data_IF_280990665697
#
_entry.id   IF_280990665697
#
_cell.length_a   1.000
_cell.length_b   1.000
_cell.length_c   1.000
_cell.angle_alpha   90.00
_cell.angle_beta   90.00
_cell.angle_gamma   90.00
#
_symmetry.space_group_name_H-M   'P 1'
#
loop_
_entity.id
_entity.type
_entity.pdbx_description
1 polymer ?
#
# COMPACT_ATOMS: atom_id res chain seq x y z
N UNK A 1 31.07 -23.76 17.76
CA UNK A 1 30.46 -25.00 18.13
C UNK A 1 30.25 -25.55 19.51
N UNK A 2 29.79 -25.68 20.73
CA UNK A 2 29.69 -25.63 21.62
C UNK A 2 30.21 -26.71 22.32
N UNK A 3 31.29 -27.32 23.03
CA UNK A 3 32.17 -28.10 23.58
C UNK A 3 31.25 -28.22 24.88
N UNK A 4 31.09 -29.91 25.25
CA UNK A 4 30.74 -29.95 26.43
C UNK A 4 31.91 -31.09 27.02
N UNK A 5 32.31 -30.49 28.44
CA UNK A 5 33.02 -31.67 29.12
C UNK A 5 32.76 -32.78 29.40
N UNK A 6 32.94 -34.33 29.14
CA UNK A 6 32.29 -35.05 29.92
C UNK A 6 32.53 -35.35 31.47
N UNK A 7 31.57 -35.79 31.78
CA UNK A 7 31.40 -35.74 33.64
C UNK A 7 32.32 -36.77 34.35
N UNK A 8 32.25 -38.19 32.97
CA UNK A 8 32.77 -38.99 33.30
C UNK A 8 34.56 -39.57 33.27
N UNK A 9 34.71 -38.63 32.21
CA UNK A 9 36.22 -38.85 31.60
C UNK A 9 37.23 -37.50 31.49
N UNK A 10 36.16 -36.09 32.21
CA UNK A 10 36.97 -35.09 31.87
C UNK A 10 37.32 -34.56 30.70
N UNK A 11 37.46 -35.24 29.64
CA UNK A 11 37.64 -34.63 28.28
C UNK A 11 36.59 -33.53 28.05
N UNK A 12 36.55 -32.95 27.05
CA UNK A 12 35.86 -32.07 26.11
C UNK A 12 35.28 -32.54 24.68
N UNK A 13 34.47 -32.76 24.55
CA UNK A 13 33.18 -33.55 23.55
C UNK A 13 32.54 -32.71 22.51
N UNK A 14 32.71 -32.96 21.28
CA UNK A 14 31.33 -32.79 20.56
C UNK A 14 30.07 -32.93 21.27
N UNK A 15 28.57 -32.18 20.91
CA UNK A 15 27.49 -32.51 21.68
C UNK A 15 27.11 -34.21 21.12
N UNK A 16 26.75 -34.88 21.73
CA UNK A 16 26.64 -36.56 21.54
C UNK A 16 25.59 -36.83 22.61
N UNK A 17 24.70 -37.79 22.81
CA UNK A 17 24.26 -38.87 23.72
C UNK A 17 24.94 -39.39 24.78
N UNK A 18 25.97 -40.15 24.14
CA UNK A 18 27.18 -40.92 24.58
C UNK A 18 28.45 -40.33 24.30
N UNK A 19 29.11 -40.06 25.08
CA UNK A 19 30.86 -39.76 25.27
C UNK A 19 31.84 -40.76 23.91
N UNK A 20 32.26 -40.11 23.14
CA UNK A 20 32.89 -40.88 21.84
C UNK A 20 34.21 -41.80 22.81
N UNK A 21 34.68 -41.59 23.81
CA UNK A 21 35.87 -41.78 23.98
C UNK A 21 36.25 -43.04 25.03
N UNK A 22 34.69 -42.89 26.31
CA UNK A 22 34.25 -43.69 27.40
C UNK A 22 32.64 -44.40 27.13
N UNK A 23 32.27 -43.99 26.17
CA UNK A 23 30.93 -44.96 26.48
C UNK A 23 29.85 -44.26 27.36
N UNK A 24 30.33 -43.12 28.27
CA UNK A 24 29.09 -42.70 29.49
C UNK A 24 28.04 -41.70 28.72
N UNK A 25 27.44 -42.63 28.83
CA UNK A 25 25.77 -41.45 28.95
C UNK A 25 25.60 -40.01 29.97
N UNK A 26 25.54 -38.77 29.25
CA UNK A 26 25.44 -37.35 28.73
C UNK A 26 24.16 -36.80 29.48
N UNK A 27 23.97 -36.94 30.68
CA UNK A 27 22.46 -36.09 31.19
C UNK A 27 22.48 -34.97 30.62
N UNK A 28 23.70 -33.81 30.88
CA UNK A 28 23.20 -32.43 30.54
C UNK A 28 23.48 -32.25 29.21
N UNK A 29 23.57 -32.66 28.24
CA UNK A 29 23.48 -32.84 27.08
C UNK A 29 21.77 -32.94 26.60
N UNK A 30 21.63 -33.89 27.71
CA UNK A 30 19.89 -34.08 26.91
C UNK A 30 19.13 -33.08 27.84
N UNK A 31 19.69 -32.43 29.02
CA UNK A 31 18.77 -31.50 29.67
C UNK A 31 18.68 -30.26 28.95
N UNK A 32 20.09 -30.26 28.27
CA UNK A 32 20.36 -28.49 27.28
C UNK A 32 19.46 -28.59 26.44
N UNK A 33 19.34 -29.76 25.25
CA UNK A 33 18.45 -30.08 24.61
C UNK A 33 16.89 -29.45 24.62
N UNK A 34 16.72 -30.11 25.73
CA UNK A 34 15.13 -30.35 26.28
C UNK A 34 15.10 -28.67 26.64
N UNK A 35 15.59 -27.64 27.60
CA UNK A 35 15.57 -26.43 27.71
C UNK A 35 15.72 -26.08 26.31
N UNK A 36 16.78 -25.99 25.40
CA UNK A 36 16.58 -25.31 23.74
C UNK A 36 15.15 -25.59 23.51
N UNK A 37 14.55 -27.01 23.37
CA UNK A 37 13.05 -27.03 22.89
C UNK A 37 12.05 -26.44 23.69
N UNK A 38 12.28 -26.05 24.78
CA UNK A 38 10.93 -25.32 25.35
C UNK A 38 11.58 -23.67 25.30
N UNK A 39 12.48 -23.31 24.91
CA UNK A 39 12.96 -21.68 24.43
C UNK A 39 12.00 -22.01 23.39
N UNK A 40 12.26 -22.87 21.80
CA UNK A 40 11.59 -22.75 20.45
C UNK A 40 10.26 -22.76 21.10
N UNK A 41 9.46 -23.91 21.83
CA UNK A 41 7.98 -23.57 21.87
C UNK A 41 7.28 -22.58 22.50
N UNK A 42 8.13 -21.73 23.27
CA UNK A 42 7.40 -21.00 24.17
C UNK A 42 7.94 -19.49 22.84
N UNK A 43 8.80 -18.99 21.82
CA UNK A 43 9.10 -18.13 20.99
C UNK A 43 7.76 -18.38 19.63
N UNK A 44 7.24 -20.34 19.10
CA UNK A 44 6.49 -20.55 18.60
C UNK A 44 5.08 -19.86 18.90
N UNK A 45 4.67 -20.15 20.39
CA UNK A 45 3.67 -19.42 21.05
C UNK A 45 3.34 -18.36 21.02
N UNK A 46 4.69 -17.12 21.57
CA UNK A 46 4.83 -16.13 20.85
C UNK A 46 4.28 -15.58 19.84
N UNK A 47 4.77 -16.32 18.65
CA UNK A 47 4.44 -16.16 17.62
C UNK A 47 3.21 -16.23 16.97
N UNK A 48 2.95 -17.15 17.59
CA UNK A 48 0.95 -17.62 17.51
C UNK A 48 -0.03 -16.66 17.58
N UNK A 49 0.57 -16.15 19.10
CA UNK A 49 -0.22 -14.89 19.89
C UNK A 49 -0.22 -13.62 18.92
N UNK A 50 1.14 -13.16 18.54
CA UNK A 50 1.30 -12.03 17.49
C UNK A 50 0.27 -12.17 16.04
N UNK A 51 0.43 -13.37 15.76
CA UNK A 51 -0.53 -13.70 14.36
C UNK A 51 -1.76 -13.94 14.51
N UNK A 52 -2.55 -14.00 16.10
CA UNK A 52 -3.94 -13.72 16.32
C UNK A 52 -4.22 -11.93 16.14
N UNK A 53 -3.29 -11.45 16.90
CA UNK A 53 -3.09 -9.98 16.92
C UNK A 53 -3.79 -9.09 15.86
N UNK A 54 -2.34 -10.07 14.95
CA UNK A 54 -2.72 -9.06 13.15
C UNK A 54 -3.77 -9.69 12.89
N UNK A 55 -4.92 -10.78 12.75
CA UNK A 55 -5.57 -11.13 12.57
C UNK A 55 -7.07 -10.41 13.18
N UNK A 56 -7.12 -9.83 14.58
CA UNK A 56 -7.95 -8.57 15.05
C UNK A 56 -7.64 -7.44 14.24
N UNK A 57 -6.55 -6.73 13.95
CA UNK A 57 -6.23 -5.60 13.60
C UNK A 57 -7.01 -5.39 12.46
N UNK A 58 -6.46 -6.62 11.58
CA UNK A 58 -6.89 -6.94 10.07
C UNK A 58 -8.29 -7.09 9.70
N UNK A 59 -9.53 -7.29 10.86
CA UNK A 59 -10.81 -7.93 10.94
C UNK A 59 -10.90 -5.82 11.67
N UNK A 60 -10.61 -5.33 12.71
CA UNK A 60 -11.19 -3.82 12.70
C UNK A 60 -10.88 -3.33 11.76
N UNK A 61 -9.59 -3.19 11.03
CA UNK A 61 -9.50 -1.82 9.73
C UNK A 61 -10.24 -2.57 8.50
N UNK A 62 -10.95 -3.75 8.28
CA UNK A 62 -12.11 -3.83 7.10
C UNK A 62 -13.34 -3.44 7.74
N UNK A 63 -14.07 -3.46 9.02
CA UNK A 63 -14.73 -3.22 9.78
C UNK A 63 -14.94 -1.71 9.84
N UNK A 64 -13.81 -0.85 9.77
CA UNK A 64 -13.83 0.77 9.34
C UNK A 64 -14.11 1.11 8.63
N UNK A 65 -13.41 0.12 7.33
CA UNK A 65 -13.63 0.65 5.91
C UNK A 65 -14.61 0.19 5.21
N UNK A 66 -15.67 -0.82 6.19
CA UNK A 66 -17.05 -0.90 5.42
C UNK A 66 -17.79 0.30 5.81
N UNK A 67 -17.45 0.91 6.94
CA UNK A 67 -18.17 1.55 7.66
C UNK A 67 -18.29 2.95 7.03
N UNK A 68 -16.91 3.51 6.81
CA UNK A 68 -16.50 4.47 6.23
C UNK A 68 -17.30 4.50 4.16
N UNK A 69 -17.54 3.36 4.18
CA UNK A 69 -18.19 3.33 2.53
C UNK A 69 -19.50 3.45 2.82
N UNK A 70 -20.26 2.96 4.19
CA UNK A 70 -21.78 3.32 3.91
C UNK A 70 -21.89 4.67 4.00
N UNK A 71 -21.15 5.40 5.39
CA UNK A 71 -21.38 6.63 4.86
C UNK A 71 -20.97 7.42 3.72
N UNK A 72 -19.96 6.81 3.25
CA UNK A 72 -19.73 7.78 1.93
C UNK A 72 -20.96 8.04 1.26
N UNK A 73 -21.74 6.33 0.59
CA UNK A 73 -22.82 6.00 0.45
C UNK A 73 -24.31 7.05 0.67
N UNK A 74 -24.30 6.96 1.83
CA UNK A 74 -25.47 7.78 2.60
C UNK A 74 -25.31 8.93 2.33
N UNK A 75 -24.19 9.67 2.12
CA UNK A 75 -24.04 11.38 1.77
C UNK A 75 -24.21 11.33 0.30
N UNK A 76 -23.76 10.75 -0.69
CA UNK A 76 -24.13 10.53 -1.80
C UNK A 76 -25.44 10.57 -2.17
N UNK A 77 -26.09 9.99 -1.74
CA UNK A 77 -27.85 9.55 -2.00
C UNK A 77 -28.68 11.18 -1.49
N UNK A 78 -28.39 11.34 -0.25
CA UNK A 78 -28.66 12.77 0.32
C UNK A 78 -28.06 14.08 -0.40
N UNK A 79 -27.12 13.88 -1.35
CA UNK A 79 -27.02 15.05 -2.53
C UNK A 79 -27.89 15.27 -3.44
N UNK A 80 -27.64 13.34 -3.98
CA UNK A 80 -28.97 13.20 -5.06
C UNK A 80 -30.38 13.79 -5.17
N UNK A 81 -30.82 13.17 -3.73
CA UNK A 81 -31.93 13.69 -3.14
C UNK A 81 -32.30 15.59 -2.89
N UNK A 82 -31.62 15.86 -2.15
CA UNK A 82 -31.26 17.36 -2.36
C UNK A 82 -31.49 18.46 -4.00
N UNK A 83 -30.82 17.75 -5.22
CA UNK A 83 -30.12 18.08 -6.39
C UNK A 83 -32.08 17.72 -6.86
N UNK A 84 -32.83 16.94 -6.67
CA UNK A 84 -33.46 16.42 -7.66
C UNK A 84 -34.66 17.08 -7.41
N UNK A 85 -35.26 17.59 -9.05
CA UNK A 85 -36.57 18.55 -9.10
C UNK A 85 -37.66 18.05 -8.45
N UNK A 86 -38.21 19.15 -7.28
CA UNK A 86 -39.76 18.54 -6.89
C UNK A 86 -40.32 18.97 -8.23
N UNK A 87 -40.81 17.70 -8.79
CA UNK A 87 -42.02 17.58 -9.70
C UNK A 87 -43.38 17.33 -8.93
N UNK A 88 -43.69 19.23 -8.67
CA UNK A 88 -44.70 19.29 -8.47
C UNK A 88 -46.07 19.30 -9.21
N UNK A 89 -46.85 17.93 -9.00
CA UNK A 89 -48.03 17.30 -9.85
C UNK A 89 -49.11 18.09 -9.38
N UNK A 90 -49.16 19.25 -10.40
CA UNK A 90 -50.18 20.07 -10.65
C UNK A 90 -51.61 19.69 -10.78
N UNK A 91 -52.10 18.89 -9.54
CA UNK A 91 -53.74 18.21 -9.21
C UNK A 91 -54.67 19.05 -9.90
N UNK A 92 -54.87 18.73 -11.42
CA UNK A 92 -55.91 18.95 -12.24
C UNK A 92 -57.39 18.98 -11.14
N UNK A 93 -58.08 20.04 -10.56
CA UNK A 93 -59.42 19.75 -10.12
C UNK A 93 -60.51 19.77 -11.14
N UNK A 94 -61.37 18.73 -11.14
CA UNK A 94 -61.88 18.57 -11.64
C UNK A 94 -62.27 17.12 -12.40
N UNK A 95 -62.58 16.24 -12.29
CA UNK A 95 -63.43 14.65 -13.07
C UNK A 95 -64.12 13.96 -11.50
N UNK A 96 -66.06 14.06 -11.71
CA UNK A 96 -66.58 13.10 -10.91
C UNK A 96 -66.35 11.89 -11.42
N UNK A 97 -66.36 10.99 -10.05
CA UNK A 97 -66.50 9.64 -10.15
C UNK A 97 -67.93 9.04 -10.73
N UNK A 98 -67.95 8.61 -11.98
CA UNK A 98 -69.21 8.00 -12.68
C UNK A 98 -70.17 6.70 -11.38
N UNK A 99 -70.51 6.90 -11.32
CA UNK A 99 -71.91 5.77 -10.72
C UNK A 99 -72.03 5.17 -11.84
N UNK A 100 -72.09 3.93 -11.46
CA UNK A 100 -72.50 2.33 -12.08
C UNK A 100 -73.95 2.98 -12.97
N UNK A 101 -73.56 2.00 -14.13
CA UNK A 101 -74.29 1.51 -15.16
C UNK A 101 -74.84 -0.05 -15.50
N UNK A 102 -75.36 -0.69 -15.02
CA UNK A 102 -76.16 -2.14 -14.74
C UNK A 102 -75.26 -2.62 -16.42
N UNK A 103 -74.86 -3.52 -16.71
CA UNK A 103 -74.59 -4.62 -17.77
C UNK A 103 -73.79 -5.67 -17.71
N UNK A 104 -73.59 -6.96 -17.61
CA UNK A 104 -73.00 -7.95 -17.95
C UNK A 104 -71.47 -8.33 -17.62
N UNK A 105 -71.03 -9.68 -17.00
CA UNK A 105 -70.06 -9.95 -16.28
C UNK A 105 -69.00 -10.26 -17.41
N UNK A 106 -67.67 -10.28 -17.44
CA UNK A 106 -66.80 -10.98 -18.01
C UNK A 106 -66.16 -11.83 -17.33
N UNK A 107 -66.45 -13.65 -17.78
CA UNK A 107 -65.48 -14.44 -17.16
C UNK A 107 -63.76 -14.36 -16.21
N UNK A 108 -63.48 -14.65 -15.48
CA UNK A 108 -62.67 -15.36 -14.62
C UNK A 108 -62.26 -16.59 -15.45
N UNK A 109 -60.99 -16.45 -15.52
CA UNK A 109 -59.68 -17.50 -15.72
C UNK A 109 -59.24 -18.42 -14.62
N UNK A 110 -60.16 -19.55 -14.22
CA UNK A 110 -59.65 -20.40 -12.94
C UNK A 110 -58.19 -21.23 -12.82
N UNK A 111 -57.42 -20.81 -12.06
CA UNK A 111 -55.86 -21.97 -11.95
C UNK A 111 -56.93 -23.46 -12.40
N UNK A 112 -55.61 -23.94 -13.08
CA UNK A 112 -55.69 -25.65 -13.69
C UNK A 112 -54.23 -26.03 -12.71
N UNK A 113 -54.98 -27.33 -12.07
CA UNK A 113 -53.73 -27.79 -11.62
C UNK A 113 -53.04 -29.30 -12.56
N UNK A 114 -52.15 -30.08 -12.21
CA UNK A 114 -50.71 -30.03 -13.52
C UNK A 114 -50.99 -31.38 -14.08
N UNK A 115 -50.46 -31.80 -15.42
CA UNK A 115 -50.16 -32.87 -15.97
C UNK A 115 -48.70 -33.35 -15.57
N UNK A 116 -48.52 -34.87 -15.65
CA UNK A 116 -47.03 -35.51 -14.49
C UNK A 116 -45.77 -35.70 -16.00
N UNK A 117 -45.10 -35.54 -15.06
CA UNK A 117 -43.89 -35.89 -15.82
C UNK A 117 -43.44 -37.39 -16.91
N UNK A 118 -42.53 -37.52 -17.27
CA UNK A 118 -41.04 -37.27 -17.09
C UNK A 118 -40.11 -37.18 -18.26
N UNK A 119 -38.85 -35.75 -17.59
CA UNK A 119 -38.36 -35.68 -18.69
C UNK A 119 -37.05 -35.48 -17.52
N UNK A 120 -35.94 -36.09 -17.46
CA UNK A 120 -34.80 -35.77 -16.63
C UNK A 120 -34.11 -34.60 -16.42
N UNK A 121 -33.63 -33.69 -15.73
CA UNK A 121 -33.16 -32.52 -15.47
C UNK A 121 -31.76 -32.61 -15.91
N UNK A 122 -31.28 -32.32 -17.21
CA UNK A 122 -29.98 -32.44 -17.53
C UNK A 122 -29.19 -31.66 -16.35
N UNK A 123 -28.07 -31.81 -15.89
CA UNK A 123 -27.22 -31.51 -14.78
C UNK A 123 -26.66 -30.17 -15.49
N UNK A 124 -26.42 -29.22 -14.58
CA UNK A 124 -26.18 -27.78 -15.22
C UNK A 124 -24.70 -27.72 -15.62
N UNK A 125 -24.84 -27.53 -16.65
CA UNK A 125 -23.12 -27.59 -17.12
C UNK A 125 -22.30 -26.71 -16.13
N UNK A 126 -21.04 -27.24 -15.95
CA UNK A 126 -20.23 -27.07 -14.83
C UNK A 126 -19.88 -25.55 -15.05
N UNK A 127 -20.27 -24.52 -14.44
CA UNK A 127 -19.54 -23.80 -14.33
C UNK A 127 -18.28 -23.97 -13.03
N UNK A 128 -16.96 -23.57 -14.01
CA UNK A 128 -15.32 -24.15 -13.02
C UNK A 128 -15.74 -23.19 -12.17
N UNK A 129 -16.35 -23.38 -11.03
CA UNK A 129 -16.09 -22.89 -9.61
C UNK A 129 -14.43 -22.67 -9.37
N UNK A 130 -14.01 -22.39 -9.43
CA UNK A 130 -12.59 -21.72 -9.04
C UNK A 130 -12.35 -22.02 -7.24
N UNK A 131 -11.62 -23.38 -7.41
CA UNK A 131 -11.89 -24.11 -5.78
C UNK A 131 -11.73 -22.69 -4.85
N UNK A 132 -12.70 -22.34 -3.57
CA UNK A 132 -12.63 -21.32 -2.80
C UNK A 132 -11.44 -21.22 -2.21
N UNK A 133 -10.67 -20.30 -2.20
CA UNK A 133 -9.80 -19.70 -1.59
C UNK A 133 -9.44 -20.15 -0.10
N UNK A 134 -10.61 -20.43 0.67
CA UNK A 134 -11.24 -20.51 1.99
C UNK A 134 -11.46 -21.97 2.26
N UNK A 135 -10.21 -22.94 2.27
CA UNK A 135 -10.04 -24.01 2.90
C UNK A 135 -9.47 -23.63 4.23
N UNK A 136 -10.32 -23.78 5.30
CA UNK A 136 -9.68 -23.13 6.83
C UNK A 136 -8.95 -24.04 7.40
N UNK A 137 -8.20 -25.13 6.78
CA UNK A 137 -7.40 -25.99 7.01
C UNK A 137 -6.00 -25.12 7.13
N UNK A 138 -5.61 -24.66 5.71
CA UNK A 138 -4.48 -24.31 5.06
C UNK A 138 -4.99 -23.12 4.47
N UNK A 139 -4.50 -22.20 5.00
CA UNK A 139 -4.58 -20.71 4.55
C UNK A 139 -3.64 -20.50 3.31
N UNK A 140 -3.72 -19.86 2.11
CA UNK A 140 -2.50 -19.80 1.50
C UNK A 140 -1.39 -19.11 1.76
N UNK A 141 -0.44 -19.67 1.89
CA UNK A 141 0.66 -19.65 2.41
C UNK A 141 1.76 -18.92 1.81
N UNK A 142 1.27 -18.44 0.23
CA UNK A 142 1.80 -16.94 -0.40
C UNK A 142 0.56 -15.86 -1.03
N UNK A 143 0.89 -15.07 -0.30
CA UNK A 143 -0.59 -14.35 -1.01
C UNK A 143 -0.45 -14.24 -2.37
N UNK A 144 -1.18 -14.09 -3.29
CA UNK A 144 -1.26 -14.71 -5.08
C UNK A 144 -0.61 -13.15 -5.12
N UNK A 145 -0.48 -11.87 -5.12
CA UNK A 145 0.52 -10.88 -5.05
C UNK A 145 1.70 -10.81 -4.99
N UNK A 146 2.13 -11.84 -4.02
CA UNK A 146 3.76 -12.20 -3.82
C UNK A 146 4.33 -13.19 -5.05
N UNK A 147 3.56 -14.01 -5.70
CA UNK A 147 3.47 -14.72 -6.61
C UNK A 147 3.78 -13.90 -7.68
N UNK A 148 3.15 -13.07 -7.82
CA UNK A 148 2.49 -12.19 -9.40
C UNK A 148 3.69 -11.00 -9.04
N UNK A 149 4.26 -10.74 -8.37
CA UNK A 149 5.54 -9.79 -8.17
C UNK A 149 7.09 -10.50 -8.16
N UNK A 150 6.97 -11.44 -7.76
CA UNK A 150 8.13 -12.47 -8.38
C UNK A 150 8.35 -12.21 -9.61
N UNK A 151 7.49 -12.76 -10.40
CA UNK A 151 8.02 -12.79 -12.35
C UNK A 151 8.32 -11.44 -12.66
N UNK A 152 7.36 -10.42 -12.42
CA UNK A 152 7.62 -8.92 -12.48
C UNK A 152 8.95 -8.76 -12.34
N UNK A 153 9.42 -8.70 -10.61
CA UNK A 153 10.89 -8.26 -10.34
C UNK A 153 11.85 -9.15 -10.77
N UNK A 154 11.86 -10.48 -11.21
CA UNK A 154 12.52 -11.31 -12.07
C UNK A 154 12.60 -10.55 -14.00
N UNK A 155 11.59 -10.94 -14.05
CA UNK A 155 11.94 -9.59 -15.57
C UNK A 155 12.56 -8.18 -15.56
N UNK A 156 12.05 -7.12 -14.41
CA UNK A 156 12.78 -6.42 -14.34
C UNK A 156 14.70 -6.51 -14.24
N UNK A 157 14.89 -7.44 -13.21
CA UNK A 157 16.20 -7.72 -12.67
C UNK A 157 16.76 -8.15 -14.24
N UNK A 158 16.37 -9.11 -14.58
CA UNK A 158 16.96 -9.79 -16.58
C UNK A 158 17.33 -8.85 -17.32
N UNK A 159 16.04 -7.80 -17.40
CA UNK A 159 16.33 -6.81 -18.49
C UNK A 159 17.48 -6.08 -17.97
N UNK A 160 17.59 -5.43 -16.61
CA UNK A 160 18.81 -4.64 -16.00
C UNK A 160 19.94 -5.34 -16.38
N UNK A 161 20.23 -6.78 -15.81
CA UNK A 161 21.38 -7.53 -16.43
C UNK A 161 21.87 -7.87 -17.63
N UNK A 162 20.69 -7.85 -18.99
CA UNK A 162 20.94 -7.40 -20.16
C UNK A 162 21.46 -6.03 -20.65
N UNK A 163 20.95 -5.28 -19.59
CA UNK A 163 21.56 -3.61 -20.29
C UNK A 163 22.95 -3.63 -20.06
N UNK A 164 23.27 -4.42 -18.81
CA UNK A 164 24.43 -4.45 -18.33
C UNK A 164 25.55 -4.36 -19.41
N UNK A 165 25.29 -6.53 -19.44
CA UNK A 165 25.86 -7.18 -20.43
C UNK A 165 25.93 -6.40 -21.95
N UNK A 166 24.51 -5.59 -22.39
CA UNK A 166 25.39 -5.09 -23.81
C UNK A 166 25.98 -3.91 -23.83
N UNK A 167 25.87 -2.97 -22.54
CA UNK A 167 26.17 -1.98 -22.43
C UNK A 167 28.18 -2.53 -22.49
N UNK A 168 28.57 -3.82 -21.62
CA UNK A 168 29.99 -3.91 -21.60
C UNK A 168 30.62 -4.61 -22.63
N UNK A 169 29.67 -5.44 -23.51
CA UNK A 169 30.05 -6.69 -24.36
C UNK A 169 30.04 -6.24 -26.03
N UNK A 170 29.17 -5.11 -26.22
CA UNK A 170 28.79 -4.89 -27.20
C UNK A 170 29.98 -3.87 -27.83
N UNK A 171 30.89 -3.55 -26.93
CA UNK A 171 32.18 -3.10 -27.84
C UNK A 171 32.52 -3.42 -29.15
N UNK A 172 32.73 -4.60 -29.50
CA UNK A 172 33.41 -6.16 -30.42
C UNK A 172 32.69 -5.84 -31.99
N UNK A 173 31.21 -5.00 -31.60
CA UNK A 173 30.37 -5.21 -33.32
C UNK A 173 29.67 -4.06 -33.29
N UNK A 174 29.71 -2.89 -32.44
CA UNK A 174 29.29 -1.71 -32.95
C UNK A 174 29.35 -0.59 -32.20
N UNK A 175 29.83 0.42 -32.89
CA UNK A 175 30.24 1.37 -32.71
C UNK A 175 29.57 2.11 -31.16
N UNK A 176 30.53 3.08 -30.75
CA UNK A 176 30.30 3.11 -29.53
C UNK A 176 29.26 4.09 -29.45
N UNK A 177 28.72 5.06 -30.56
CA UNK A 177 28.20 6.13 -30.57
C UNK A 177 26.77 5.22 -30.73
N UNK A 178 26.55 4.59 -31.55
CA UNK A 178 25.46 3.48 -32.32
C UNK A 178 25.17 2.91 -30.49
N UNK A 179 26.12 2.11 -29.80
CA UNK A 179 25.37 1.90 -28.18
C UNK A 179 25.03 2.81 -27.81
N UNK A 180 25.68 3.85 -27.13
CA UNK A 180 24.95 5.03 -26.74
C UNK A 180 23.72 5.53 -27.22
N UNK A 181 23.55 5.77 -28.54
CA UNK A 181 22.35 6.10 -28.91
C UNK A 181 21.02 5.16 -28.57
N UNK A 182 21.41 3.56 -28.57
CA UNK A 182 20.59 2.64 -28.31
C UNK A 182 20.46 2.86 -26.97
N UNK A 183 21.01 2.79 -25.98
CA UNK A 183 20.31 3.18 -24.39
C UNK A 183 20.04 3.99 -23.83
N UNK A 184 20.90 5.30 -24.58
CA UNK A 184 19.64 6.54 -24.56
C UNK A 184 18.11 6.21 -25.03
N UNK A 185 17.61 5.84 -25.60
CA UNK A 185 16.75 5.59 -26.89
C UNK A 185 15.68 4.49 -25.92
N UNK A 186 16.54 3.78 -25.14
CA UNK A 186 15.63 2.64 -24.42
C UNK A 186 15.29 3.34 -23.16
N UNK A 187 16.53 4.49 -22.54
CA UNK A 187 16.28 5.04 -21.18
C UNK A 187 14.48 5.65 -21.48
N UNK A 188 14.95 6.77 -22.59
CA UNK A 188 13.80 7.70 -22.70
C UNK A 188 12.43 6.50 -22.22
N UNK A 189 12.48 5.86 -23.67
CA UNK A 189 11.10 4.64 -23.21
C UNK A 189 10.87 4.03 -22.28
N UNK A 190 12.01 3.74 -21.46
CA UNK A 190 11.40 3.61 -20.16
C UNK A 190 11.24 4.12 -18.92
N UNK A 191 11.24 5.65 -19.03
CA UNK A 191 11.07 6.67 -18.53
C UNK A 191 9.56 7.49 -18.63
N UNK A 192 9.27 7.06 -20.09
CA UNK A 192 8.46 7.50 -20.80
C UNK A 192 6.86 6.65 -20.17
N UNK A 193 6.99 5.15 -20.21
CA UNK A 193 6.34 4.13 -20.09
C UNK A 193 5.82 4.68 -18.58
N UNK A 194 6.30 4.50 -17.36
CA UNK A 194 5.79 4.62 -16.08
C UNK A 194 4.23 5.49 -16.13
N UNK A 195 4.46 6.83 -16.13
CA UNK A 195 3.82 7.73 -15.97
C UNK A 195 1.98 7.16 -16.51
N UNK A 196 2.46 6.52 -17.71
CA UNK A 196 1.06 5.84 -18.47
C UNK A 196 0.14 5.28 -18.19
N UNK A 197 1.02 4.22 -17.31
CA UNK A 197 1.10 2.53 -16.76
C UNK A 197 0.17 3.21 -15.40
N UNK A 198 0.97 4.22 -14.66
CA UNK A 198 0.71 4.99 -12.95
C UNK A 198 -0.86 5.13 -13.71
N UNK A 199 -1.05 5.75 -14.36
CA UNK A 199 -2.52 6.31 -15.12
C UNK A 199 -3.83 5.42 -15.28
N UNK A 200 -3.18 4.22 -15.65
CA UNK A 200 -3.78 3.22 -15.91
C UNK A 200 -4.03 2.08 -14.42
N UNK A 201 -4.00 2.92 -13.36
CA UNK A 201 -3.74 1.88 -12.07
C UNK A 201 -2.92 0.66 -12.28
N UNK A 202 -1.76 1.02 -12.69
CA UNK A 202 -0.79 -0.41 -13.19
C UNK A 202 0.20 -0.05 -11.88
N UNK A 203 0.30 0.74 -10.95
CA UNK A 203 0.97 0.99 -9.51
C UNK A 203 2.65 0.26 -10.02
N UNK A 204 2.30 -0.99 -9.57
CA UNK A 204 3.28 -1.96 -9.58
C UNK A 204 4.23 -1.90 -10.79
N UNK A 205 3.87 -2.24 -11.32
CA UNK A 205 4.13 -2.24 -13.16
C UNK A 205 5.21 -1.19 -13.14
N UNK A 206 4.42 0.17 -12.84
CA UNK A 206 4.97 1.54 -13.10
C UNK A 206 6.09 1.58 -12.54
N UNK A 207 6.48 1.08 -11.16
CA UNK A 207 7.72 1.66 -9.90
C UNK A 207 8.47 0.02 -10.76
N UNK A 208 8.13 -1.10 -11.20
CA UNK A 208 9.65 -1.49 -11.37
C UNK A 208 9.96 -1.38 -13.02
N UNK A 209 9.03 -1.27 -13.90
CA UNK A 209 9.67 0.31 -15.41
C UNK A 209 10.83 1.35 -15.14
N UNK A 210 9.89 2.17 -13.82
CA UNK A 210 10.89 2.96 -13.65
C UNK A 210 11.87 2.95 -13.12
N UNK A 211 12.41 1.60 -11.99
CA UNK A 211 13.41 1.46 -11.47
C UNK A 211 14.20 0.59 -12.43
N UNK A 212 13.99 -0.06 -13.72
CA UNK A 212 15.06 -0.51 -14.52
C UNK A 212 15.43 1.10 -15.91
N UNK A 213 14.00 1.94 -15.98
CA UNK A 213 14.94 3.12 -16.46
C UNK A 213 15.72 4.11 -15.67
N UNK A 214 15.39 4.07 -14.53
CA UNK A 214 16.71 4.86 -13.80
C UNK A 214 17.89 4.39 -14.01
N UNK A 215 17.94 2.94 -14.16
CA UNK A 215 19.28 2.30 -14.25
C UNK A 215 20.09 2.31 -15.30
N UNK A 216 19.07 2.68 -16.67
CA UNK A 216 19.73 2.93 -17.64
C UNK A 216 20.31 4.27 -17.82
N UNK A 217 20.41 5.45 -16.83
CA UNK A 217 20.50 6.53 -16.96
C UNK A 217 22.54 6.08 -16.74
N UNK A 218 22.99 5.49 -15.51
CA UNK A 218 24.43 5.45 -15.23
C UNK A 218 24.91 4.80 -16.05
N UNK A 219 24.42 3.92 -16.86
CA UNK A 219 24.84 2.72 -18.00
C UNK A 219 24.74 3.67 -19.47
N UNK A 220 24.18 4.61 -19.40
CA UNK A 220 24.09 5.71 -20.56
C UNK A 220 25.11 6.62 -20.73
N UNK A 221 25.26 7.16 -19.31
CA UNK A 221 26.91 7.37 -18.73
C UNK A 221 27.98 6.75 -19.01
N UNK A 222 27.96 5.75 -18.27
CA UNK A 222 29.20 4.93 -19.20
C UNK A 222 29.21 4.24 -20.52
N UNK A 223 28.57 4.20 -21.17
CA UNK A 223 28.46 4.57 -22.81
C UNK A 223 29.03 5.55 -23.17
N UNK A 224 28.46 6.69 -22.75
CA UNK A 224 29.01 8.30 -22.98
C UNK A 224 30.52 8.18 -22.70
N UNK A 225 31.28 8.03 -21.57
CA UNK A 225 32.57 7.91 -21.41
C UNK A 225 33.51 6.77 -22.35
N UNK A 226 32.68 5.74 -22.73
CA UNK A 226 33.15 4.88 -23.17
C UNK A 226 33.58 5.52 -25.26
N UNK A 227 32.93 6.74 -25.26
CA UNK A 227 32.91 7.29 -26.44
C UNK A 227 34.47 8.15 -26.50
N UNK A 228 35.22 7.65 -27.35
CA UNK A 228 36.72 7.92 -27.90
C UNK A 228 36.57 9.18 -27.29
N UNK A 229 36.10 10.77 -27.77
CA UNK A 229 36.72 12.13 -27.75
C UNK A 229 35.70 12.16 -26.43
N UNK A 230 35.51 11.33 -25.30
CA UNK A 230 34.40 11.93 -23.89
C UNK A 230 35.84 11.33 -22.92
N UNK A 231 35.88 9.93 -23.21
CA UNK A 231 36.60 9.45 -22.42
C UNK A 231 38.26 9.90 -22.51
N UNK A 232 38.85 9.81 -23.58
CA UNK A 232 39.85 10.85 -24.14
C UNK A 232 40.57 12.08 -24.24
N UNK A 233 39.05 12.58 -23.53
CA UNK A 233 39.11 14.31 -23.17
C UNK A 233 40.67 14.64 -22.00
N UNK A 234 40.86 13.50 -21.18
CA UNK A 234 41.90 13.98 -19.92
C UNK A 234 41.33 13.99 -18.67
N UNK A 235 39.84 14.19 -19.02
CA UNK A 235 38.56 14.08 -17.89
C UNK A 235 39.31 12.89 -16.53
N UNK A 236 39.29 12.65 -15.14
CA UNK A 236 39.34 12.08 -14.35
C UNK A 236 38.04 11.27 -14.09
N UNK A 237 38.52 9.85 -14.77
CA UNK A 237 36.96 8.85 -14.56
C UNK A 237 36.51 8.86 -13.26
N UNK A 238 36.99 8.73 -12.37
CA UNK A 238 36.26 9.63 -11.07
C UNK A 238 35.20 10.48 -11.25
N UNK A 239 35.65 11.78 -11.63
CA UNK A 239 35.00 13.06 -11.93
C UNK A 239 33.73 12.81 -12.69
N UNK A 240 34.22 12.14 -13.81
CA UNK A 240 32.95 11.91 -14.70
C UNK A 240 32.10 11.01 -13.81
N UNK A 241 32.31 9.68 -13.39
CA UNK A 241 31.28 8.73 -13.08
C UNK A 241 30.64 9.89 -12.06
N UNK A 242 31.48 10.57 -10.69
CA UNK A 242 30.64 10.97 -10.23
C UNK A 242 29.09 12.03 -10.76
N UNK A 243 29.55 12.94 -11.73
CA UNK A 243 29.04 13.71 -12.35
C UNK A 243 27.58 12.78 -12.89
N UNK A 244 27.84 11.65 -13.37
CA UNK A 244 26.92 10.83 -14.28
C UNK A 244 25.65 10.62 -12.90
N UNK A 245 26.93 10.08 -11.93
CA UNK A 245 25.88 9.78 -10.53
C UNK A 245 24.66 10.67 -10.12
N UNK A 246 25.10 12.48 -10.13
CA UNK A 246 24.68 13.10 -9.77
C UNK A 246 23.62 13.53 -10.75
N UNK A 247 23.76 13.55 -11.75
CA UNK A 247 22.75 13.55 -13.00
C UNK A 247 21.86 12.64 -12.68
N UNK A 248 22.17 11.18 -12.82
CA UNK A 248 21.34 9.93 -12.27
C UNK A 248 20.39 10.58 -11.11
N UNK A 249 21.29 10.81 -9.61
CA UNK A 249 20.22 11.44 -8.57
C UNK A 249 19.20 12.28 -9.16
N UNK A 250 19.32 13.55 -9.33
CA UNK A 250 18.90 14.72 -9.87
C UNK A 250 17.53 13.86 -11.07
N UNK A 251 17.81 13.31 -11.92
CA UNK A 251 16.59 12.74 -12.63
C UNK A 251 15.92 11.80 -12.19
N UNK A 252 16.33 11.06 -10.76
CA UNK A 252 15.57 10.10 -10.08
C UNK A 252 14.61 10.59 -9.28
N UNK A 253 15.27 12.11 -8.64
CA UNK A 253 14.51 12.86 -7.77
C UNK A 253 13.41 13.80 -8.46
N UNK A 254 13.66 14.64 -9.83
CA UNK A 254 12.45 15.23 -10.51
C UNK A 254 11.34 14.09 -10.90
N UNK A 255 12.14 12.86 -11.43
CA UNK A 255 11.39 12.10 -12.01
C UNK A 255 10.15 11.64 -10.36
N UNK A 256 10.79 11.38 -9.34
CA UNK A 256 9.84 11.27 -8.14
C UNK A 256 9.03 12.54 -8.03
N UNK A 257 9.18 13.32 -7.90
CA UNK A 257 8.50 14.21 -7.93
C UNK A 257 7.00 14.55 -8.86
N UNK A 258 7.48 14.51 -9.92
CA UNK A 258 6.52 14.34 -11.19
C UNK A 258 5.37 13.04 -11.37
N UNK A 259 5.88 11.88 -11.13
CA UNK A 259 5.77 10.82 -10.95
C UNK A 259 4.44 10.47 -9.67
N UNK A 260 4.66 10.82 -8.58
CA UNK A 260 4.78 10.31 -7.28
C UNK A 260 4.99 8.71 -6.91
N UNK A 261 6.07 7.95 -7.57
CA UNK A 261 6.11 6.72 -7.59
C UNK A 261 7.38 6.91 -6.47
N UNK A 262 7.54 5.51 -5.36
CA UNK A 262 7.84 5.42 -4.48
C UNK A 262 9.79 4.77 -4.97
N UNK A 263 9.86 4.18 -5.93
CA UNK A 263 11.09 3.72 -6.23
C UNK A 263 11.85 4.32 -7.06
N UNK A 264 11.62 5.68 -7.69
CA UNK A 264 12.72 6.50 -8.22
C UNK A 264 12.86 7.61 -6.86
N UNK A 265 12.50 7.18 -5.45
CA UNK A 265 12.24 8.03 -4.32
C UNK A 265 13.92 7.21 -3.33
N UNK A 266 14.16 5.74 -3.64
CA UNK A 266 14.85 4.93 -3.42
C UNK A 266 16.30 4.96 -4.30
N UNK A 267 15.70 4.95 -5.37
CA UNK A 267 16.29 5.40 -7.10
C UNK A 267 17.56 6.73 -6.66
N UNK A 268 16.84 8.25 -6.46
CA UNK A 268 17.17 9.10 -6.24
C UNK A 268 18.80 9.00 -4.37
N UNK A 269 18.21 8.20 -3.36
CA UNK A 269 19.75 8.07 -2.53
C UNK A 269 20.01 7.25 -2.85
N UNK A 270 19.82 6.22 -4.18
CA UNK A 270 21.23 4.82 -3.96
C UNK A 270 21.97 6.10 -4.96
N UNK A 271 21.72 6.80 -5.70
CA UNK A 271 22.20 7.76 -7.04
C UNK A 271 23.77 8.26 -6.66
N UNK A 272 22.85 9.38 -5.15
CA UNK A 272 23.45 10.38 -4.38
C UNK A 272 25.05 9.94 -3.71
N UNK A 273 24.48 8.49 -3.09
CA UNK A 273 25.68 7.89 -2.40
C UNK A 273 26.76 8.25 -2.86
N UNK A 274 27.42 7.41 -4.26
CA UNK A 274 28.69 7.66 -4.67
C UNK A 274 29.30 9.00 -5.22
N UNK A 275 28.53 10.25 -5.18
CA UNK A 275 28.97 10.93 -5.62
C UNK A 275 30.23 11.52 -4.96
N UNK A 276 29.62 11.93 -3.79
CA UNK A 276 30.78 12.77 -2.82
C UNK A 276 32.10 12.01 -3.09
N UNK A 277 32.03 10.39 -2.43
CA UNK A 277 33.46 9.60 -2.58
C UNK A 277 33.70 9.61 -3.81
N UNK A 278 33.10 9.84 -5.44
CA UNK A 278 33.70 9.80 -6.50
C UNK A 278 34.62 11.32 -6.91
N UNK A 279 34.19 12.06 -6.20
CA UNK A 279 34.92 13.64 -6.60
C UNK A 279 35.31 13.95 -5.66
N UNK A 280 35.46 13.28 -4.25
CA UNK A 280 36.83 13.22 -3.63
C UNK A 280 38.15 12.22 -3.90
N UNK A 281 37.95 11.15 -4.93
CA UNK A 281 38.47 10.10 -5.03
C UNK A 281 40.05 10.65 -5.05
N UNK A 282 40.35 11.56 -6.28
CA UNK A 282 41.73 11.94 -6.28
C UNK A 282 42.36 13.03 -5.29
N UNK A 283 41.45 13.06 -4.25
CA UNK A 283 42.38 13.70 -3.02
C UNK A 283 42.28 13.07 -2.14
N UNK A 284 41.46 11.40 -2.01
CA UNK A 284 41.66 10.84 -0.68
C UNK A 284 42.94 9.74 -0.87
N UNK A 285 43.69 10.47 0.62
CA UNK A 285 45.27 9.29 0.58
C UNK A 285 44.90 8.67 2.09
N UNK A 286 44.92 7.69 1.63
CA UNK A 286 44.67 6.84 2.90
C UNK A 286 43.53 6.39 4.23
N UNK A 287 43.64 6.10 4.82
CA UNK A 287 42.30 5.06 5.48
C UNK A 287 41.25 6.64 6.32
N UNK A 288 42.12 7.50 6.86
CA UNK A 288 41.38 8.59 7.04
C UNK A 288 41.08 9.38 6.45
N UNK A 289 41.42 9.98 5.32
CA UNK A 289 40.85 10.58 3.68
C UNK A 289 39.26 9.91 3.81
N UNK A 290 39.03 8.02 3.60
CA UNK A 290 37.91 7.30 3.73
C UNK A 290 37.12 7.67 4.37
N UNK A 291 37.63 7.42 5.98
CA UNK A 291 36.64 7.69 6.74
C UNK A 291 36.02 8.94 6.79
N UNK A 292 36.64 10.28 5.95
CA UNK A 292 35.96 11.55 6.28
C UNK A 292 34.79 11.24 4.75
N UNK A 293 35.74 10.86 4.22
CA UNK A 293 34.46 10.59 3.20
C UNK A 293 33.29 9.90 3.18
N UNK A 294 33.19 8.73 3.78
CA UNK A 294 32.13 7.67 4.07
C UNK A 294 31.08 8.53 5.26
N UNK A 295 31.44 9.28 6.36
CA UNK A 295 31.23 10.53 7.23
C UNK A 295 30.41 11.23 6.69
N UNK A 296 31.14 11.82 5.45
CA UNK A 296 30.15 13.05 4.90
C UNK A 296 28.97 12.11 3.85
N UNK A 297 29.25 10.89 3.17
CA UNK A 297 27.91 9.90 2.88
C UNK A 297 27.26 9.90 3.85
N UNK A 298 27.66 9.21 5.16
CA UNK A 298 26.74 8.98 6.29
C UNK A 298 25.74 10.36 6.53
N UNK A 299 26.06 11.55 6.33
CA UNK A 299 25.84 13.00 7.08
C UNK A 299 24.84 13.51 5.92
N UNK A 300 25.24 13.32 4.57
CA UNK A 300 24.06 13.19 3.37
C UNK A 300 23.40 12.12 3.56
N UNK A 301 23.00 11.14 3.64
CA UNK A 301 22.17 10.08 3.84
C UNK A 301 21.36 10.36 4.92
N UNK A 302 21.94 10.85 6.43
CA UNK A 302 20.90 11.52 6.94
C UNK A 302 19.79 12.80 6.82
N UNK A 303 20.80 13.95 6.19
CA UNK A 303 19.97 15.00 5.48
C UNK A 303 18.86 14.04 4.37
N UNK A 304 19.13 13.68 3.40
CA UNK A 304 18.27 13.02 2.56
C UNK A 304 16.62 12.30 3.45
N UNK A 305 17.33 11.43 4.61
CA UNK A 305 16.48 10.83 5.22
C UNK A 305 15.26 11.67 5.86
N UNK A 306 15.31 12.88 6.10
CA UNK A 306 14.91 14.38 7.38
C UNK A 306 14.53 15.03 6.08
N UNK A 307 14.68 15.09 4.61
CA UNK A 307 14.43 16.01 3.83
C UNK A 307 12.60 15.32 3.40
N UNK A 308 11.88 16.67 2.94
CA UNK A 308 10.29 15.70 2.11
C UNK A 308 10.45 14.84 1.31
N UNK A 309 11.54 14.35 0.88
CA UNK A 309 12.29 13.66 -0.19
C UNK A 309 11.62 12.52 0.31
N UNK A 310 11.54 11.68 1.88
CA UNK A 310 11.37 10.33 2.27
C UNK A 310 10.66 10.61 3.17
N UNK A 311 9.96 11.52 3.55
CA UNK A 311 8.98 11.50 4.43
C UNK A 311 7.61 11.88 3.71
N UNK A 312 6.83 10.55 4.13
CA UNK A 312 5.52 10.42 3.01
C UNK A 312 5.17 11.26 3.90
N UNK A 313 4.34 12.25 3.24
CA UNK A 313 3.11 13.15 3.73
C UNK A 313 1.98 12.31 4.51
N UNK A 314 2.09 12.41 5.55
CA UNK A 314 0.66 11.71 6.44
C UNK A 314 -0.25 11.99 5.75
N UNK A 315 -1.14 11.02 5.43
CA UNK A 315 -2.15 11.20 4.39
C UNK A 315 -3.49 11.56 5.32
N UNK A 316 -3.35 11.94 6.46
CA UNK A 316 -3.97 12.75 7.90
C UNK A 316 -3.63 14.24 7.97
N UNK A 317 -4.13 15.19 7.20
CA UNK A 317 -3.75 16.58 7.85
C UNK A 317 -5.51 16.75 8.55
N UNK A 318 -6.31 15.97 7.68
CA UNK A 318 -7.58 16.52 7.79
C UNK A 318 -8.36 15.99 8.80
N UNK A 319 -7.98 15.03 10.16
CA UNK A 319 -8.53 14.75 10.91
C UNK A 319 -8.56 16.36 11.80
N UNK A 320 -9.51 16.29 12.80
CA UNK A 320 -9.73 17.35 14.06
C UNK A 320 -8.88 16.22 15.27
N UNK A 321 -8.18 17.28 15.83
CA UNK A 321 -7.57 16.83 16.92
C UNK A 321 -8.73 15.90 17.78
N UNK A 322 -8.21 14.68 18.39
CA UNK A 322 -9.03 14.05 19.38
C UNK A 322 -9.63 14.59 20.52
N UNK A 323 -10.84 15.36 20.66
CA UNK A 323 -11.43 15.77 21.33
C UNK A 323 -10.84 15.38 22.91
N UNK A 324 -10.64 16.25 23.57
CA UNK A 324 -9.91 16.19 25.15
C UNK A 324 -11.36 15.02 25.67
N UNK A 325 -10.61 13.93 26.47
CA UNK A 325 -11.15 12.82 27.34
C UNK A 325 -11.41 13.52 28.35
N UNK A 326 -13.00 13.83 28.23
CA UNK A 326 -13.87 14.47 29.65
C UNK A 326 -12.99 13.67 31.03
N UNK A 327 -13.04 13.88 32.22
CA UNK A 327 -12.51 13.46 33.11
C UNK A 327 -13.21 12.38 33.67
N UNK A 328 -12.63 11.00 34.00
CA UNK A 328 -13.86 10.26 34.57
C UNK A 328 -13.99 10.35 35.57
N UNK A 329 -15.44 11.13 35.88
CA UNK A 329 -16.34 10.69 37.34
C UNK A 329 -15.55 9.72 38.51
N UNK A 330 -14.65 9.34 39.38
CA UNK A 330 -14.59 8.61 39.89
C UNK A 330 -16.05 7.87 40.43
N UNK A 331 -16.56 6.83 40.49
CA UNK A 331 -17.12 6.14 40.76
C UNK A 331 -17.23 5.55 42.24
N UNK A 332 -18.32 6.27 43.51
CA UNK A 332 -18.70 6.20 44.28
C UNK A 332 -18.77 4.76 44.66
N UNK A 333 -18.41 4.27 45.92
CA UNK A 333 -18.84 2.75 46.27
C UNK A 333 -20.39 3.10 46.69
N UNK A 334 -21.15 1.46 46.07
CA UNK A 334 -22.29 1.97 46.82
C UNK A 334 -22.18 1.39 48.37
N UNK A 335 -22.86 2.09 48.92
CA UNK A 335 -23.09 1.81 50.71
C UNK A 335 -24.76 1.01 50.56
N UNK A 336 -24.96 -0.12 51.54
CA UNK A 336 -25.84 -1.36 51.25
C UNK A 336 -27.26 -0.78 52.36
N UNK A 337 -28.07 -1.10 51.50
CA UNK A 337 -30.08 -1.26 52.17
C UNK A 337 -30.04 -1.23 53.70
N UNK A 338 -31.07 -0.87 54.18
CA UNK A 338 -31.84 -1.22 54.81
C UNK A 338 -32.85 0.08 55.41
N UNK A 339 -33.85 -0.31 56.00
CA UNK A 339 -35.66 -0.02 55.54
C UNK A 339 -36.41 1.02 56.37
N UNK A 340 -37.59 1.04 55.67
CA UNK A 340 -38.77 1.71 56.38
C UNK A 340 -39.81 2.83 56.49
N UNK A 341 -41.20 2.11 55.91
CA UNK A 341 -41.79 3.41 55.40
C UNK A 341 -42.70 4.55 56.35
N UNK A 342 -43.82 5.46 56.33
CA UNK A 342 -44.30 6.34 55.02
C UNK A 342 -44.67 7.75 55.70
N UNK A 343 -44.95 8.38 54.54
CA UNK A 343 -46.48 9.17 54.91
C UNK A 343 -46.42 10.55 53.77
N UNK A 344 -47.12 10.56 53.03
CA UNK A 344 -48.27 11.79 52.33
C UNK A 344 -47.54 12.97 51.89
N UNK A 345 -48.20 13.24 50.66
CA UNK A 345 -49.03 14.45 50.17
C UNK A 345 -48.13 15.41 48.90
N UNK A 346 -48.72 14.76 47.73
CA UNK A 346 -48.98 16.65 46.80
C UNK A 346 -48.43 16.77 45.22
N UNK A 347 -49.39 17.26 44.35
CA UNK A 347 -48.54 16.84 43.15
C UNK A 347 -48.53 18.86 42.61
N UNK A 348 -47.45 18.92 41.32
CA UNK A 348 -47.60 19.71 40.36
C UNK A 348 -46.07 19.85 39.49
N UNK A 349 -47.12 19.71 37.66
CA UNK A 349 -46.06 20.54 36.91
C UNK A 349 -45.60 19.99 35.52
N UNK A 350 -46.54 20.01 34.33
CA UNK A 350 -45.74 19.43 33.27
C UNK A 350 -44.49 20.75 32.92
N UNK A 351 -43.80 19.61 31.40
CA UNK A 351 -42.85 20.11 31.13
C UNK A 351 -42.92 21.81 30.20
N UNK A 352 -42.09 22.41 29.73
CA UNK A 352 -41.55 23.22 28.60
C UNK A 352 -40.53 23.07 27.67
N UNK A 353 -40.67 22.60 26.49
CA UNK A 353 -40.03 22.75 25.60
C UNK A 353 -38.95 23.62 24.57
N UNK A 354 -37.83 23.46 23.55
CA UNK A 354 -37.13 24.76 23.37
C UNK A 354 -37.32 25.09 22.04
N UNK A 355 -37.32 26.36 21.68
CA UNK A 355 -37.45 27.32 20.51
C UNK A 355 -36.78 27.51 19.88
N UNK A 356 -37.71 27.64 18.33
CA UNK A 356 -37.25 27.63 17.13
C UNK A 356 -36.78 29.04 16.91
N UNK A 357 -35.88 29.49 15.66
CA UNK A 357 -35.40 30.62 15.27
C UNK A 357 -34.93 30.45 13.95
N UNK A 358 -35.38 30.96 13.04
CA UNK A 358 -36.05 31.65 11.94
C UNK A 358 -34.89 32.34 10.89
N UNK A 359 -34.91 31.71 9.50
CA UNK A 359 -33.48 32.34 8.35
C UNK A 359 -34.11 34.23 8.26
N UNK A 360 -33.44 34.81 7.84
CA UNK A 360 -33.01 36.10 7.03
C UNK A 360 -31.56 35.86 6.61
N UNK A 361 -31.62 36.73 5.27
CA UNK A 361 -32.28 37.19 3.92
C UNK A 361 -31.06 36.96 3.02
N UNK A 362 -31.80 37.13 1.77
CA UNK A 362 -30.71 37.17 0.54
C UNK A 362 -31.35 39.05 0.33
N UNK A 363 -30.02 39.41 -0.74
CA UNK A 363 -30.08 40.64 -1.67
C UNK A 363 -29.82 40.06 -2.99
N UNK A 364 -31.10 40.67 -3.83
CA UNK A 364 -30.77 40.49 -5.24
C UNK A 364 -30.05 41.15 -5.85
N UNK A 365 -29.46 41.46 -7.01
CA UNK A 365 -29.53 42.52 -8.38
C UNK A 365 -28.55 43.37 -8.71
N UNK A 366 -27.60 43.41 -9.58
CA UNK A 366 -27.71 43.17 -11.23
C UNK A 366 -26.39 43.21 -12.30
N UNK A 367 -26.90 43.33 -13.54
CA UNK A 367 -27.03 42.52 -14.58
C UNK A 367 -26.35 41.91 -15.79
N UNK A 368 -26.89 41.53 -16.43
CA UNK A 368 -26.57 40.70 -17.74
C UNK A 368 -25.50 40.91 -18.68
N UNK A 369 -24.88 39.97 -19.47
CA UNK A 369 -24.21 40.34 -20.78
C UNK A 369 -24.26 38.78 -21.07
N UNK A 370 -25.00 38.85 -22.26
CA UNK A 370 -24.78 37.64 -24.00
C UNK A 370 -23.55 37.61 -24.07
N UNK A 371 -23.08 36.65 -24.99
CA UNK A 371 -23.09 35.77 -25.45
C UNK A 371 -22.94 35.27 -26.68
N UNK A 372 -21.71 34.62 -26.72
CA UNK A 372 -21.58 34.22 -28.59
C UNK A 372 -20.58 33.03 -28.60
N UNK A 373 -21.42 32.08 -29.48
CA UNK A 373 -20.91 31.15 -29.90
C UNK A 373 -20.09 31.29 -30.83
N UNK A 374 -18.92 30.70 -31.85
CA UNK A 374 -18.37 30.84 -32.61
C UNK A 374 -18.39 29.36 -33.17
N UNK A 375 -18.55 28.76 -34.10
CA UNK A 375 -18.66 27.34 -34.55
C UNK A 375 -18.22 27.56 -36.50
N UNK A 376 -17.28 27.17 -36.96
CA UNK A 376 -17.42 27.14 -38.13
C UNK A 376 -15.42 27.35 -38.91
N UNK A 377 -15.16 26.73 -40.04
CA UNK A 377 -15.90 25.61 -40.93
C UNK A 377 -15.28 24.81 -40.55
#
# INVERSE_FOLDING_TARGET
MATFQCSSCGREIKPAVRCPHCGAEQPQWIEHLAEIERSIAEMKAREAAIASEQRQIAAKMQAALFQRDILAHAGEERLKQATRPRRVLRRRPGRRPPTATTGAPPRVPRQGTPPPGPDDPEPPLSTATWLDADDPEHPPEASSREVQNIPLGLGALLLGVAAVVFAAVATSSMDALGRLGILLLATVLMLLAPPALARRGLTSTAETIAAVGLLLVPLAGYALWAVDRIGGSGTSGAVFAGLVFAVTAGVAFGYANWTGLRAPRFATVLAAQPVLPLFAYDRITGPAGWALALTAVAVLDLWLARTAVTVERPVRRDLPPPAPTAPTEPSEPSEPSEPSEPAEAGPAGAPTAPRQRQPEGRPEGAPEESGEVLTGP
#
